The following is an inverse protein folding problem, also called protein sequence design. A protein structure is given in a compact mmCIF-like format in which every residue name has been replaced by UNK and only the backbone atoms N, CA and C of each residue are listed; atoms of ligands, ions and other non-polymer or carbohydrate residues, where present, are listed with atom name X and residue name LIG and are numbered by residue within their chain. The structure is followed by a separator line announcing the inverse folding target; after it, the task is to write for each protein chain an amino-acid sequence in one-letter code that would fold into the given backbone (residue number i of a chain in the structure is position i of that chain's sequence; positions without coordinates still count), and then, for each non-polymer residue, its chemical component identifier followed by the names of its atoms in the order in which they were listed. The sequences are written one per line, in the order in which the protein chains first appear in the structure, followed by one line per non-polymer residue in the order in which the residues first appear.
data_IF_783417894165
#
_entry.id   IF_783417894165
#
_cell.length_a   1.000
_cell.length_b   1.000
_cell.length_c   1.000
_cell.angle_alpha   90.00
_cell.angle_beta   90.00
_cell.angle_gamma   90.00
#
_symmetry.space_group_name_H-M   'P 1'
#
loop_
_entity.id
_entity.type
_entity.pdbx_description
1 polymer ?
#
# COMPACT_ATOMS: atom_id res chain seq x y z
N UNK A 1 1.67 -23.53 3.72
CA UNK A 1 0.50 -23.20 3.33
C UNK A 1 1.50 -22.67 1.91
N UNK A 2 2.57 -22.40 1.49
CA UNK A 2 3.17 -22.04 0.40
C UNK A 2 3.09 -22.88 -0.84
N UNK A 3 3.72 -24.27 -0.59
CA UNK A 3 3.78 -24.80 -1.94
C UNK A 3 2.56 -25.64 -2.22
N UNK A 4 1.64 -25.99 -1.69
CA UNK A 4 0.10 -26.28 -2.28
C UNK A 4 -0.42 -25.42 -3.19
N UNK A 5 -0.68 -23.78 -2.73
CA UNK A 5 -0.69 -22.84 -3.49
C UNK A 5 -0.29 -22.27 -4.78
N UNK A 6 1.53 -22.56 -4.57
CA UNK A 6 2.48 -22.87 -5.70
C UNK A 6 2.21 -23.46 -7.23
N UNK A 7 1.37 -24.45 -6.63
CA UNK A 7 1.64 -26.26 -7.36
C UNK A 7 -0.04 -25.26 -8.23
N UNK A 8 -1.14 -24.90 -7.80
CA UNK A 8 -1.85 -24.68 -8.35
C UNK A 8 -1.94 -23.13 -9.45
N UNK A 9 -1.02 -22.43 -8.80
CA UNK A 9 -0.49 -20.79 -9.39
C UNK A 9 -0.10 -21.04 -11.11
N UNK A 10 0.43 -22.10 -11.22
CA UNK A 10 1.72 -22.83 -12.39
C UNK A 10 0.34 -23.70 -13.34
N UNK A 11 -0.42 -22.43 -14.20
CA UNK A 11 -1.63 -22.35 -15.20
C UNK A 11 -0.95 -23.35 -16.19
N UNK A 12 0.41 -23.02 -16.72
CA UNK A 12 1.16 -23.44 -17.81
C UNK A 12 0.93 -25.18 -17.82
N UNK A 13 1.44 -25.64 -16.75
CA UNK A 13 1.56 -27.33 -16.48
C UNK A 13 0.16 -27.80 -16.38
N UNK A 14 -0.84 -27.28 -15.72
CA UNK A 14 -2.58 -27.56 -16.09
C UNK A 14 -2.78 -27.95 -17.07
N UNK A 15 -2.55 -26.89 -18.20
CA UNK A 15 -2.62 -26.88 -19.76
C UNK A 15 -2.45 -28.24 -20.60
N UNK A 16 -1.31 -28.46 -19.81
CA UNK A 16 0.00 -29.89 -20.66
C UNK A 16 -0.86 -31.18 -20.21
N UNK A 17 -1.11 -30.87 -19.31
CA UNK A 17 -1.89 -32.03 -18.37
C UNK A 17 -3.16 -32.14 -19.42
N UNK A 18 -3.93 -31.47 -19.44
CA UNK A 18 -5.36 -31.24 -20.15
C UNK A 18 -5.38 -31.92 -21.12
N UNK A 19 -3.79 -31.58 -22.41
CA UNK A 19 -3.63 -31.95 -23.47
C UNK A 19 -3.52 -33.51 -23.66
N UNK A 20 -3.04 -33.64 -22.63
CA UNK A 20 -2.19 -35.35 -22.95
C UNK A 20 -3.80 -36.09 -22.33
N UNK A 21 -4.34 -35.73 -21.37
CA UNK A 21 -6.04 -36.34 -21.42
C UNK A 21 -6.98 -36.21 -22.37
N UNK A 22 -6.88 -35.29 -23.06
CA UNK A 22 -7.54 -35.04 -24.40
C UNK A 22 -7.23 -36.07 -25.44
N UNK A 23 -5.76 -35.92 -25.74
CA UNK A 23 -5.10 -37.00 -27.05
C UNK A 23 -5.26 -38.70 -26.15
N UNK A 24 -5.51 -38.59 -25.44
CA UNK A 24 -5.90 -40.19 -24.71
C UNK A 24 -7.65 -40.62 -24.75
N UNK A 25 -8.15 -39.91 -24.00
CA UNK A 25 -9.48 -39.41 -24.62
C UNK A 25 -9.88 -39.67 -26.21
N UNK A 26 -8.91 -39.10 -27.28
CA UNK A 26 -9.04 -39.22 -28.40
C UNK A 26 -8.98 -40.48 -29.36
N UNK A 27 -7.76 -41.10 -28.89
CA UNK A 27 -7.68 -42.26 -29.03
C UNK A 27 -8.47 -43.79 -28.43
N UNK A 28 -9.26 -43.27 -27.46
CA UNK A 28 -9.94 -44.32 -26.48
C UNK A 28 -11.23 -44.04 -27.79
N UNK A 29 -11.46 -43.24 -28.28
CA UNK A 29 -12.76 -42.82 -29.21
C UNK A 29 -12.56 -43.91 -30.68
N UNK A 30 -11.07 -43.13 -30.91
CA UNK A 30 -11.13 -43.42 -32.56
C UNK A 30 -11.01 -44.95 -32.78
N UNK A 31 -10.84 -46.11 -31.49
CA UNK A 31 -10.82 -47.18 -31.75
C UNK A 31 -11.72 -47.99 -32.05
N UNK A 32 -13.50 -47.44 -31.38
CA UNK A 32 -14.55 -48.27 -31.94
C UNK A 32 -14.78 -48.35 -33.10
N UNK A 33 -13.74 -47.63 -34.51
CA UNK A 33 -14.02 -47.32 -35.69
C UNK A 33 -13.10 -48.52 -36.66
N UNK A 34 -12.07 -49.01 -36.39
CA UNK A 34 -11.63 -49.75 -37.34
C UNK A 34 -11.11 -51.52 -36.90
N UNK A 35 -11.66 -52.55 -37.34
CA UNK A 35 -10.92 -53.49 -37.02
C UNK A 35 -9.76 -54.02 -37.77
N UNK A 36 -8.62 -54.51 -36.93
CA UNK A 36 -7.65 -55.55 -37.70
C UNK A 36 -7.03 -55.94 -36.73
N UNK A 37 -6.80 -56.80 -35.58
CA UNK A 37 -5.47 -57.70 -34.97
C UNK A 37 -4.68 -57.71 -36.17
N UNK A 38 -3.27 -57.14 -35.15
CA UNK A 38 -1.96 -57.80 -34.83
C UNK A 38 -0.64 -56.66 -34.43
N UNK A 39 -0.32 -57.19 -33.74
CA UNK A 39 0.85 -56.07 -32.57
C UNK A 39 0.07 -55.55 -31.36
N UNK A 40 -0.28 -56.41 -30.91
CA UNK A 40 -1.76 -55.44 -29.81
C UNK A 40 -1.43 -56.34 -28.21
N UNK A 41 -0.19 -57.20 -27.95
CA UNK A 41 -0.06 -57.76 -26.66
C UNK A 41 0.48 -56.83 -25.75
N UNK A 42 2.07 -56.61 -26.21
CA UNK A 42 2.80 -55.90 -25.21
C UNK A 42 2.79 -54.87 -24.84
N UNK A 43 2.28 -53.95 -25.95
CA UNK A 43 2.09 -52.15 -25.53
C UNK A 43 0.91 -51.88 -24.81
N UNK A 44 -0.10 -53.02 -24.64
CA UNK A 44 -1.51 -53.00 -24.17
C UNK A 44 -1.52 -53.00 -22.40
N UNK A 45 -0.90 -54.03 -21.76
CA UNK A 45 -0.26 -54.42 -20.43
C UNK A 45 0.79 -53.19 -20.31
N UNK A 46 1.51 -52.64 -21.32
CA UNK A 46 2.55 -51.71 -20.53
C UNK A 46 1.61 -50.11 -20.83
N UNK A 47 0.50 -49.98 -21.14
CA UNK A 47 -0.53 -48.49 -21.34
C UNK A 47 -1.18 -49.03 -20.05
N UNK A 48 -2.08 -50.05 -19.91
CA UNK A 48 -2.57 -50.07 -18.53
C UNK A 48 -1.95 -50.20 -17.41
N UNK A 49 -0.98 -50.63 -17.26
CA UNK A 49 0.26 -50.56 -16.51
C UNK A 49 0.51 -48.87 -16.05
N UNK A 50 0.61 -48.15 -16.92
CA UNK A 50 1.38 -46.85 -17.06
C UNK A 50 -0.22 -46.12 -16.54
N UNK A 51 -1.42 -46.30 -16.65
CA UNK A 51 -2.35 -45.75 -16.66
C UNK A 51 -3.17 -46.09 -15.15
N UNK A 52 -2.93 -47.11 -14.38
CA UNK A 52 -3.17 -47.23 -13.64
C UNK A 52 -2.31 -46.91 -12.52
N UNK A 53 -1.04 -47.20 -12.64
CA UNK A 53 0.27 -46.27 -11.97
C UNK A 53 -0.36 -44.99 -11.70
N UNK A 54 -0.97 -43.69 -13.05
CA UNK A 54 -1.00 -42.66 -13.18
C UNK A 54 -2.42 -42.35 -11.91
N UNK A 55 -3.15 -43.52 -12.15
CA UNK A 55 -4.68 -42.71 -11.37
C UNK A 55 -4.40 -43.48 -9.97
N UNK A 56 -3.16 -44.25 -9.59
CA UNK A 56 -2.69 -44.21 -7.94
C UNK A 56 -1.78 -43.03 -7.73
N UNK A 57 -1.17 -42.52 -8.12
CA UNK A 57 -0.44 -41.39 -8.05
C UNK A 57 -1.10 -40.36 -7.79
N UNK A 58 -2.42 -39.98 -8.78
CA UNK A 58 -2.99 -38.75 -8.71
C UNK A 58 -3.94 -38.88 -7.41
N UNK A 59 -4.75 -40.19 -7.33
CA UNK A 59 -5.40 -40.48 -5.97
C UNK A 59 -4.13 -40.19 -5.05
N UNK A 60 -3.30 -40.17 -4.84
CA UNK A 60 -2.22 -40.36 -3.54
C UNK A 60 -2.20 -38.54 -3.06
N UNK A 61 -1.95 -38.50 -4.39
CA UNK A 61 -1.48 -36.49 -4.45
C UNK A 61 -3.09 -35.90 -4.02
N UNK A 62 -3.89 -36.39 -4.37
CA UNK A 62 -5.36 -35.83 -3.82
C UNK A 62 -5.66 -35.73 -2.38
N UNK A 63 -5.43 -37.08 -1.85
CA UNK A 63 -5.19 -37.47 -0.42
C UNK A 63 -4.62 -36.87 0.38
N UNK A 64 -3.47 -36.24 -0.06
CA UNK A 64 -2.37 -35.61 0.23
C UNK A 64 -2.52 -34.32 0.59
N UNK A 65 -3.12 -33.48 -0.48
CA UNK A 65 -3.93 -31.88 -0.39
C UNK A 65 -5.23 -31.63 0.49
N UNK A 66 -5.89 -33.12 0.49
CA UNK A 66 -6.92 -33.05 1.51
C UNK A 66 -6.67 -33.22 2.94
N UNK A 67 -5.40 -33.99 3.17
CA UNK A 67 -5.04 -33.62 4.64
C UNK A 67 -4.45 -32.51 5.07
N UNK A 68 -3.49 -31.72 4.08
CA UNK A 68 -3.29 -30.56 4.27
C UNK A 68 -3.85 -29.79 4.30
N UNK A 69 -5.09 -29.77 3.29
CA UNK A 69 -6.24 -28.84 3.54
C UNK A 69 -7.15 -28.94 4.74
N UNK A 70 -6.89 -30.03 5.54
CA UNK A 70 -7.73 -29.69 6.91
C UNK A 70 -7.20 -29.16 8.38
N UNK A 71 -6.15 -29.13 7.88
CA UNK A 71 -5.09 -28.35 9.09
C UNK A 71 -4.76 -26.91 8.67
N UNK A 72 -4.87 -26.56 7.23
CA UNK A 72 -5.10 -25.24 6.36
C UNK A 72 -6.83 -24.49 6.76
N UNK A 73 -7.47 -25.21 7.22
CA UNK A 73 -9.45 -24.81 7.38
C UNK A 73 -9.39 -24.36 9.14
N UNK A 74 -8.25 -25.08 9.57
CA UNK A 74 -7.95 -24.69 11.22
C UNK A 74 -7.22 -23.26 11.49
N UNK A 75 -6.64 -23.62 10.80
CA UNK A 75 -5.68 -21.98 10.41
C UNK A 75 -6.33 -21.08 9.98
N UNK A 76 -7.10 -21.08 8.65
CA UNK A 76 -8.29 -20.24 8.37
C UNK A 76 -9.47 -19.36 9.25
N UNK A 77 -9.69 -20.43 10.08
CA UNK A 77 -10.80 -20.25 10.83
C UNK A 77 -9.88 -19.58 11.68
N UNK A 78 -9.07 -19.42 12.55
CA UNK A 78 -8.49 -19.44 13.39
C UNK A 78 -8.14 -17.45 13.17
N UNK A 79 -7.80 -17.56 11.96
CA UNK A 79 -7.04 -16.04 11.41
C UNK A 79 -8.64 -15.19 11.13
N UNK A 80 -9.68 -15.60 11.01
CA UNK A 80 -11.01 -15.26 10.60
C UNK A 80 -11.85 -15.18 11.57
N UNK A 81 -11.22 -15.60 13.34
CA UNK A 81 -11.97 -15.41 13.44
C UNK A 81 -11.09 -14.33 14.83
N UNK A 82 -9.95 -13.75 14.33
CA UNK A 82 -9.48 -12.26 14.61
C UNK A 82 -10.27 -11.30 14.34
N UNK A 83 -11.20 -10.74 14.51
CA UNK A 83 -11.52 -9.92 14.02
C UNK A 83 -11.20 -8.42 15.41
N UNK A 84 -11.26 -7.31 14.61
CA UNK A 84 -10.90 -6.16 15.19
C UNK A 84 -9.15 -6.12 15.60
N UNK A 85 -8.00 -6.98 15.53
CA UNK A 85 -6.79 -6.34 16.75
C UNK A 85 -6.23 -5.04 16.18
N UNK A 86 -6.38 -4.60 15.19
CA UNK A 86 -5.85 -3.34 15.19
C UNK A 86 -6.78 -2.38 15.31
N UNK A 87 -6.78 -1.87 16.53
CA UNK A 87 -6.92 -0.56 17.31
C UNK A 87 -5.85 0.38 17.26
N UNK A 88 -6.61 1.30 15.94
CA UNK A 88 -5.42 2.43 15.78
C UNK A 88 -6.06 3.74 16.10
N UNK A 89 -6.17 3.97 17.51
CA UNK A 89 -7.34 5.31 18.01
C UNK A 89 -6.64 6.18 17.65
N UNK A 90 -5.11 7.00 17.45
CA UNK A 90 -5.09 7.90 16.92
C UNK A 90 -5.02 8.40 15.74
N UNK A 91 -5.01 6.97 14.98
CA UNK A 91 -5.49 7.42 13.27
C UNK A 91 -6.43 7.73 13.19
N UNK A 92 -7.55 6.90 13.99
CA UNK A 92 -9.10 6.89 14.14
C UNK A 92 -9.47 8.45 14.24
N UNK A 93 -8.89 8.66 15.10
CA UNK A 93 -9.00 10.29 15.79
C UNK A 93 -8.65 11.47 15.05
N UNK A 94 -7.84 10.99 13.91
CA UNK A 94 -7.12 11.59 12.45
C UNK A 94 -7.65 11.91 11.42
N UNK A 95 -8.64 10.36 11.44
CA UNK A 95 -9.66 10.45 10.25
C UNK A 95 -10.94 10.86 10.30
N UNK A 96 -11.25 11.07 11.62
CA UNK A 96 -12.24 11.80 12.28
C UNK A 96 -12.20 13.24 12.21
N UNK A 97 -11.12 13.97 12.31
CA UNK A 97 -10.69 15.48 12.10
C UNK A 97 -10.37 15.33 10.71
N UNK A 98 -10.02 14.71 9.65
CA UNK A 98 -10.23 15.24 8.51
C UNK A 98 -11.32 15.38 8.22
N UNK A 99 -12.07 14.20 8.11
CA UNK A 99 -14.02 14.29 7.96
C UNK A 99 -14.70 15.41 9.07
N UNK A 100 -14.10 15.66 9.51
CA UNK A 100 -15.04 16.92 10.22
C UNK A 100 -14.51 18.33 9.45
N UNK A 101 -13.53 18.56 8.87
CA UNK A 101 -12.74 20.19 7.87
C UNK A 101 -14.44 20.02 6.89
N UNK A 102 -14.67 21.58 6.68
CA UNK A 102 -15.82 21.73 5.95
C UNK A 102 -15.22 21.65 4.45
N UNK A 103 -16.68 22.08 4.07
CA UNK A 103 -16.89 21.83 2.67
C UNK A 103 -15.99 23.43 1.89
N UNK A 104 -15.03 22.50 1.01
CA UNK A 104 -14.11 23.82 0.46
C UNK A 104 -14.74 24.52 -0.91
N UNK A 105 -14.78 25.35 -0.87
CA UNK A 105 -15.89 26.53 -2.08
C UNK A 105 -15.07 26.86 -2.89
N UNK A 106 -13.73 26.57 -3.27
CA UNK A 106 -12.85 27.57 -4.11
C UNK A 106 -12.05 26.42 -4.77
N UNK A 107 -12.09 26.27 -5.72
CA UNK A 107 -11.36 25.19 -6.46
C UNK A 107 -9.54 25.20 -6.53
N UNK A 108 -9.31 23.61 -6.30
CA UNK A 108 -10.09 22.34 -6.15
C UNK A 108 -10.77 22.66 -4.60
N UNK A 109 -12.02 22.13 -5.26
CA UNK A 109 -12.74 21.59 -4.48
C UNK A 109 -12.67 20.56 -3.31
N UNK A 110 -11.37 19.53 -3.37
CA UNK A 110 -10.86 19.05 -2.63
C UNK A 110 -9.60 19.38 -1.51
N UNK A 111 -9.48 18.82 -0.56
CA UNK A 111 -8.49 18.83 0.64
C UNK A 111 -7.42 17.79 -0.01
N UNK A 112 -5.58 18.89 -0.34
CA UNK A 112 -4.74 18.25 -0.73
C UNK A 112 -4.01 18.27 0.75
N UNK A 113 -3.63 16.90 1.14
CA UNK A 113 -2.73 16.03 2.05
C UNK A 113 -1.49 15.77 1.54
N UNK A 114 -0.66 16.40 2.15
CA UNK A 114 0.80 15.73 2.39
C UNK A 114 1.14 15.23 3.38
N UNK A 115 2.10 14.67 3.25
CA UNK A 115 2.99 13.93 4.16
C UNK A 115 3.52 12.40 4.09
N UNK A 116 3.84 11.69 5.47
CA UNK A 116 4.95 10.73 5.12
C UNK A 116 3.75 9.37 4.63
N UNK A 117 4.09 8.54 3.30
CA UNK A 117 3.69 7.57 2.54
C UNK A 117 2.50 6.53 2.95
N UNK A 118 3.07 6.21 4.31
CA UNK A 118 2.65 5.06 5.03
C UNK A 118 1.06 5.52 5.83
N UNK A 119 1.22 6.77 5.99
CA UNK A 119 0.00 7.33 6.93
C UNK A 119 -0.96 7.53 5.51
N UNK A 120 -0.47 8.43 4.47
CA UNK A 120 -1.72 8.75 3.20
C UNK A 120 -1.72 7.51 3.16
N UNK A 121 -1.21 6.53 2.69
CA UNK A 121 -1.72 5.33 2.12
C UNK A 121 -2.90 4.80 2.78
N UNK A 122 -3.15 4.63 4.53
CA UNK A 122 -4.15 4.77 5.56
C UNK A 122 -5.18 5.75 4.81
N UNK A 123 -4.94 6.77 4.73
CA UNK A 123 -6.10 8.22 4.67
C UNK A 123 -6.50 7.82 3.71
N UNK A 124 -6.09 7.46 2.25
CA UNK A 124 -6.35 7.45 1.32
C UNK A 124 -7.85 6.31 0.46
N UNK A 125 -7.45 5.13 1.38
CA UNK A 125 -8.33 4.30 1.78
C UNK A 125 -9.47 4.43 2.64
N UNK A 126 -9.63 4.84 3.63
CA UNK A 126 -10.33 5.51 4.85
C UNK A 126 -11.45 6.95 4.08
N UNK A 127 -10.66 7.96 3.78
CA UNK A 127 -11.50 9.20 3.21
C UNK A 127 -11.83 9.35 2.15
N UNK A 128 -12.88 10.06 1.98
CA UNK A 128 -13.58 9.93 0.38
C UNK A 128 -13.34 10.76 -0.51
N UNK A 129 -12.59 10.00 -1.72
CA UNK A 129 -12.35 10.68 -3.33
C UNK A 129 -12.73 11.83 -3.51
N UNK A 130 -11.42 12.65 -3.90
CA UNK A 130 -12.36 13.83 -4.71
C UNK A 130 -12.89 13.98 -6.35
N UNK A 131 -12.78 12.85 -6.87
CA UNK A 131 -12.98 12.36 -7.90
C UNK A 131 -13.22 10.82 -8.26
N UNK A 132 -14.62 10.55 -8.70
CA UNK A 132 -14.74 9.33 -8.83
C UNK A 132 -13.72 8.84 -10.17
N UNK A 133 -12.79 8.51 -9.75
CA UNK A 133 -11.24 7.20 -10.55
C UNK A 133 -12.29 6.04 -10.47
N UNK A 134 -12.13 5.26 -11.38
CA UNK A 134 -12.14 3.73 -11.34
C UNK A 134 -11.34 3.34 -10.43
N UNK A 135 -11.76 3.13 -9.00
CA UNK A 135 -11.07 3.10 -7.90
C UNK A 135 -11.79 2.64 -6.84
N UNK A 136 -10.91 1.72 -5.92
CA UNK A 136 -11.75 1.00 -4.88
C UNK A 136 -12.29 2.14 -3.56
N UNK A 137 -12.01 3.22 -4.08
CA UNK A 137 -12.41 4.59 -3.10
C UNK A 137 -13.79 4.67 -2.98
N UNK A 138 -14.18 5.01 -1.77
CA UNK A 138 -15.38 5.36 -1.32
C UNK A 138 -15.33 7.05 -2.12
N UNK A 139 -16.71 6.73 -3.05
CA UNK A 139 -16.56 8.19 -3.55
C UNK A 139 -17.39 9.09 -2.58
N UNK A 140 -16.84 10.97 -2.60
CA UNK A 140 -17.53 11.93 -2.09
C UNK A 140 -18.90 12.02 -2.43
N UNK A 141 -20.18 11.68 -1.76
CA UNK A 141 -21.41 12.22 -1.90
C UNK A 141 -21.40 13.38 -2.26
N UNK A 142 -22.34 13.71 -2.88
CA UNK A 142 -22.47 15.27 -3.79
C UNK A 142 -22.14 16.80 -2.66
N UNK A 143 -22.42 16.46 -1.65
CA UNK A 143 -22.14 17.69 -0.34
C UNK A 143 -20.74 17.49 0.33
N UNK A 144 -19.67 16.27 0.10
CA UNK A 144 -18.74 16.51 0.86
C UNK A 144 -17.29 17.03 -0.27
N UNK A 145 -16.55 17.50 0.51
CA UNK A 145 -15.15 17.93 -0.28
C UNK A 145 -14.44 16.51 -0.17
N UNK A 146 -14.04 15.77 -1.20
CA UNK A 146 -13.34 14.65 -1.19
C UNK A 146 -11.63 15.12 -1.03
N UNK A 147 -11.19 13.86 -1.00
CA UNK A 147 -9.91 13.88 -0.67
C UNK A 147 -8.82 13.54 -1.77
N UNK A 148 -7.37 14.60 -1.52
CA UNK A 148 -6.22 14.49 -2.60
C UNK A 148 -5.15 14.03 -1.84
N UNK A 149 -4.24 13.30 -2.48
CA UNK A 149 -2.69 12.96 -1.82
C UNK A 149 -1.86 13.26 -2.52
N UNK A 150 -0.58 13.72 -2.05
CA UNK A 150 0.61 14.35 -2.65
C UNK A 150 1.36 13.24 -3.31
N UNK A 151 1.69 11.73 -2.38
CA UNK A 151 1.92 11.04 -2.82
C UNK A 151 1.77 9.88 -2.44
N UNK A 152 1.65 8.86 -3.41
CA UNK A 152 1.79 7.17 -2.48
C UNK A 152 2.66 6.38 -3.12
N UNK A 153 2.36 4.69 -2.69
CA UNK A 153 3.00 3.50 -3.37
C UNK A 153 4.11 3.47 -4.15
N UNK A 154 4.63 4.33 -5.12
CA UNK A 154 5.35 3.87 -6.42
C UNK A 154 6.91 4.36 -6.52
N UNK A 155 7.48 3.69 -6.45
CA UNK A 155 9.33 3.63 -6.04
C UNK A 155 9.72 3.50 -7.51
N UNK A 156 9.16 2.92 -8.65
CA UNK A 156 10.02 3.03 -9.66
C UNK A 156 9.80 3.89 -10.60
N UNK A 157 8.86 4.46 -10.11
CA UNK A 157 8.60 5.62 -11.21
C UNK A 157 9.47 7.32 -10.96
N UNK A 158 10.42 7.86 -11.84
CA UNK A 158 10.97 8.65 -11.06
C UNK A 158 10.04 9.73 -11.25
N UNK A 159 9.30 10.30 -11.79
CA UNK A 159 8.54 11.46 -11.31
C UNK A 159 8.11 11.45 -10.37
N UNK A 160 7.20 10.09 -10.02
CA UNK A 160 6.63 9.91 -8.31
C UNK A 160 7.46 10.07 -7.48
N UNK A 161 8.83 9.43 -7.46
CA UNK A 161 10.06 9.55 -6.52
C UNK A 161 9.92 10.78 -6.08
N UNK A 162 10.32 11.83 -7.37
CA UNK A 162 11.08 13.33 -7.28
C UNK A 162 9.57 13.95 -6.75
N UNK A 163 8.11 13.73 -6.83
CA UNK A 163 7.49 13.89 -5.75
C UNK A 163 7.12 14.07 -4.31
N UNK A 164 8.05 12.35 -4.01
CA UNK A 164 7.58 12.06 -2.76
C UNK A 164 8.56 13.00 -2.34
N UNK A 165 9.86 13.32 -2.78
CA UNK A 165 10.80 13.84 -2.25
C UNK A 165 10.70 15.33 -2.02
N UNK A 166 9.47 15.79 -2.86
CA UNK A 166 8.86 17.38 -2.27
C UNK A 166 7.86 17.12 -1.28
N UNK A 167 7.42 15.54 -1.53
CA UNK A 167 6.35 15.81 -0.20
C UNK A 167 6.86 15.66 1.25
N UNK A 168 8.06 15.35 1.30
CA UNK A 168 8.96 15.14 2.42
C UNK A 168 9.58 16.52 2.78
N UNK A 169 9.61 17.50 1.62
CA UNK A 169 10.75 18.47 2.26
C UNK A 169 10.24 19.58 3.67
N UNK A 170 9.68 18.98 4.65
CA UNK A 170 9.93 19.42 5.73
C UNK A 170 10.97 18.85 6.58
N UNK A 171 11.02 17.43 6.39
CA UNK A 171 12.14 17.58 7.27
C UNK A 171 13.47 17.87 6.44
N UNK A 172 13.61 18.57 5.04
CA UNK A 172 14.92 18.90 5.19
C UNK A 172 14.98 20.18 5.67
N UNK A 173 16.67 20.73 5.75
CA UNK A 173 17.85 21.73 6.24
C UNK A 173 17.14 23.17 5.37
N UNK A 174 16.59 23.01 4.23
CA UNK A 174 16.09 23.94 3.36
C UNK A 174 15.39 25.04 4.19
N UNK A 175 15.36 26.54 3.97
CA UNK A 175 14.43 27.45 4.75
C UNK A 175 13.42 27.50 4.30
N UNK A 176 12.64 27.57 5.42
CA UNK A 176 11.01 27.91 5.62
C UNK A 176 10.36 27.79 4.33
N UNK A 177 11.08 29.38 3.97
CA UNK A 177 9.91 29.84 2.47
C UNK A 177 10.39 28.78 1.31
N UNK A 178 11.30 28.40 1.21
CA UNK A 178 11.69 27.57 0.31
C UNK A 178 10.39 26.13 -0.11
N UNK A 179 10.68 25.41 1.44
CA UNK A 179 10.18 24.40 1.59
C UNK A 179 8.30 24.80 1.76
N UNK A 180 7.68 26.04 2.32
CA UNK A 180 6.42 26.38 1.53
C UNK A 180 6.26 26.55 0.36
N UNK A 181 7.03 27.56 -0.07
CA UNK A 181 6.72 26.98 -1.64
C UNK A 181 6.44 25.83 -2.46
N UNK A 182 7.44 24.87 -2.25
CA UNK A 182 7.22 23.62 -2.58
C UNK A 182 5.71 22.89 -2.53
N UNK A 183 5.35 23.26 -1.20
CA UNK A 183 3.92 22.74 -1.03
C UNK A 183 3.14 23.55 -1.34
N UNK A 184 3.09 24.99 -1.13
CA UNK A 184 2.59 26.08 -1.81
C UNK A 184 2.12 26.35 -3.69
N UNK A 185 2.96 26.03 -3.94
CA UNK A 185 2.97 26.46 -5.47
C UNK A 185 2.71 25.54 -6.52
N UNK A 186 4.40 24.52 -6.15
CA UNK A 186 4.56 22.81 -6.63
C UNK A 186 3.69 21.68 -6.38
N UNK A 187 3.65 21.47 -4.58
CA UNK A 187 2.56 20.26 -4.44
C UNK A 187 0.93 20.91 -4.59
N UNK A 188 0.88 22.50 -4.14
CA UNK A 188 -0.54 22.84 -4.41
C UNK A 188 -1.54 22.02 -2.89
N UNK A 189 -0.92 22.03 -2.05
CA UNK A 189 -0.91 21.23 -0.77
C UNK A 189 -1.91 21.74 0.31
N UNK A 190 -2.96 21.69 0.64
CA UNK A 190 -3.51 22.53 1.91
C UNK A 190 -3.09 21.96 3.14
N UNK A 191 -2.72 20.80 3.68
CA UNK A 191 -2.24 20.19 5.00
C UNK A 191 -1.49 19.50 4.34
N UNK A 192 0.09 19.69 5.63
CA UNK A 192 1.18 18.69 5.66
C UNK A 192 1.32 18.27 6.80
N UNK A 193 1.04 16.42 6.93
CA UNK A 193 1.36 15.91 8.17
C UNK A 193 2.78 15.71 8.24
N UNK A 194 3.77 15.92 9.70
CA UNK A 194 4.83 15.82 9.96
C UNK A 194 4.91 14.73 11.28
N UNK A 195 5.84 13.80 11.47
CA UNK A 195 5.98 12.72 12.75
C UNK A 195 7.62 13.28 12.99
N UNK A 196 7.17 14.07 14.37
CA UNK A 196 8.40 14.44 14.76
C UNK A 196 9.15 13.50 15.52
N UNK A 197 9.01 12.01 15.35
CA UNK A 197 9.80 10.92 15.83
C UNK A 197 10.50 10.88 15.26
N UNK A 198 10.45 10.85 13.96
CA UNK A 198 11.65 10.25 12.82
C UNK A 198 12.75 11.69 12.69
N UNK A 199 12.80 13.03 13.34
CA UNK A 199 13.24 14.04 13.14
C UNK A 199 14.97 13.96 13.79
N UNK A 200 14.93 13.66 14.83
CA UNK A 200 16.03 13.36 15.90
C UNK A 200 17.10 12.79 15.28
N UNK A 201 18.53 12.97 15.03
CA UNK A 201 19.47 12.27 14.16
C UNK A 201 19.65 10.83 14.74
N UNK A 202 19.72 10.32 14.04
CA UNK A 202 19.94 8.18 14.14
C UNK A 202 21.19 7.65 13.03
N UNK A 203 22.13 8.80 13.28
CA UNK A 203 23.56 7.98 12.82
C UNK A 203 23.90 7.87 11.22
N UNK A 204 22.90 8.55 10.31
CA UNK A 204 22.70 8.38 9.15
C UNK A 204 21.30 7.74 8.63
N UNK A 205 20.53 7.76 9.43
CA UNK A 205 18.67 7.11 9.21
C UNK A 205 17.77 7.95 9.88
N UNK A 206 17.93 9.26 9.71
CA UNK A 206 16.98 10.39 9.91
C UNK A 206 16.17 10.68 8.72
N UNK A 207 15.38 11.37 8.88
CA UNK A 207 14.78 12.05 7.95
C UNK A 207 15.52 13.20 7.17
N UNK A 208 16.24 13.87 8.20
CA UNK A 208 17.08 14.88 7.85
C UNK A 208 18.15 14.22 7.63
N UNK A 209 18.55 13.30 8.08
CA UNK A 209 20.19 12.66 7.42
C UNK A 209 19.79 12.33 6.10
N UNK A 210 18.48 11.93 5.52
CA UNK A 210 18.20 10.91 4.45
C UNK A 210 18.39 12.59 3.39
N UNK A 211 17.84 13.70 3.96
CA UNK A 211 18.18 14.67 3.12
C UNK A 211 19.54 15.28 3.10
N UNK A 212 20.71 15.19 3.84
CA UNK A 212 21.72 15.62 3.87
C UNK A 212 22.58 14.91 2.71
N UNK A 213 21.88 13.57 2.05
CA UNK A 213 22.47 13.01 0.95
C UNK A 213 22.07 13.71 -0.39
N UNK A 214 20.90 14.10 -0.21
CA UNK A 214 20.47 15.05 -1.11
C UNK A 214 20.92 16.59 -1.61
N UNK A 215 21.11 16.90 -0.48
CA UNK A 215 21.21 18.77 -0.25
C UNK A 215 22.66 18.60 0.50
N UNK A 216 24.19 18.66 0.40
CA UNK A 216 24.96 18.10 1.12
C UNK A 216 25.77 19.74 1.47
N UNK A 217 25.36 20.73 0.68
CA UNK A 217 25.59 22.17 1.40
C UNK A 217 24.82 22.79 2.54
N UNK A 218 23.60 22.01 2.89
CA UNK A 218 22.48 22.52 4.00
C UNK A 218 23.04 21.55 5.18
N UNK A 219 23.73 20.45 5.40
CA UNK A 219 24.84 19.87 6.48
C UNK A 219 24.26 20.79 7.85
N UNK A 220 24.38 20.55 8.60
CA UNK A 220 24.75 21.27 9.69
C UNK A 220 23.52 22.44 10.13
N UNK A 221 23.15 22.75 9.40
CA UNK A 221 21.81 23.91 9.49
C UNK A 221 20.57 22.90 10.19
N UNK A 222 20.01 23.18 11.20
CA UNK A 222 18.21 23.25 12.02
C UNK A 222 17.68 22.64 10.54
N UNK A 223 17.37 21.17 11.00
CA UNK A 223 16.01 20.92 9.84
C UNK A 223 14.60 21.81 10.53
N UNK A 224 13.74 21.66 9.50
CA UNK A 224 12.27 22.13 9.89
C UNK A 224 12.04 21.53 10.87
N UNK A 225 11.83 20.43 10.72
CA UNK A 225 11.16 19.52 11.63
C UNK A 225 11.16 19.71 13.21
N UNK A 226 12.64 19.88 13.41
CA UNK A 226 13.37 19.98 14.33
C UNK A 226 12.28 21.27 15.81
N UNK A 227 12.29 22.01 14.43
CA UNK A 227 11.39 23.41 15.24
C UNK A 227 9.63 22.58 15.81
N UNK A 228 9.25 21.90 15.26
CA UNK A 228 8.08 21.31 15.90
C UNK A 228 8.11 20.32 17.35
N UNK A 229 9.50 19.92 17.71
CA UNK A 229 9.69 19.11 18.90
C UNK A 229 9.78 19.77 20.12
N UNK A 230 9.46 21.21 20.38
CA UNK A 230 9.78 21.71 21.71
C UNK A 230 8.62 21.62 22.17
N UNK A 231 8.59 21.07 23.61
CA UNK A 231 7.26 21.02 24.61
C UNK A 231 6.01 21.94 24.70
N UNK A 232 6.70 23.05 24.28
CA UNK A 232 5.48 24.07 24.48
C UNK A 232 4.71 23.88 23.26
N UNK A 233 5.14 23.62 22.26
CA UNK A 233 3.99 23.33 20.68
C UNK A 233 3.28 22.27 20.64
N UNK A 234 3.74 20.93 21.56
CA UNK A 234 3.13 19.81 21.58
C UNK A 234 2.07 20.13 22.49
N UNK A 235 2.43 20.65 24.04
CA UNK A 235 1.36 20.77 25.18
C UNK A 235 0.35 22.07 24.62
N UNK A 236 0.47 23.20 23.93
CA UNK A 236 0.00 24.29 23.86
C UNK A 236 -0.51 24.57 22.11
N UNK A 237 -0.33 23.33 21.16
CA UNK A 237 -0.67 23.45 19.88
C UNK A 237 -0.22 24.86 19.33
N UNK A 238 0.59 25.35 20.23
CA UNK A 238 0.93 26.66 19.33
C UNK A 238 1.98 27.22 17.97
N UNK A 239 2.23 27.75 16.91
CA UNK A 239 2.80 27.49 15.72
C UNK A 239 4.06 28.05 15.95
N UNK A 240 5.35 27.28 15.87
CA UNK A 240 6.25 28.08 16.53
C UNK A 240 6.65 29.41 14.91
N UNK A 241 7.58 30.75 15.71
CA UNK A 241 7.36 31.84 15.24
C UNK A 241 8.21 31.54 13.73
N UNK A 242 9.05 30.81 13.67
CA UNK A 242 9.84 30.36 12.34
C UNK A 242 8.74 29.89 11.56
N UNK A 243 7.61 28.88 11.88
CA UNK A 243 6.73 28.68 10.56
C UNK A 243 5.76 29.70 10.87
N UNK A 244 5.17 30.28 11.48
CA UNK A 244 3.94 30.86 11.73
C UNK A 244 3.59 32.12 10.47
N UNK A 245 4.91 33.09 9.72
CA UNK A 245 3.96 32.98 8.46
C UNK A 245 3.47 32.23 7.39
N UNK A 246 4.24 30.93 7.18
CA UNK A 246 3.98 29.88 6.66
C UNK A 246 3.39 28.77 6.56
N UNK A 247 2.64 28.74 7.99
CA UNK A 247 2.21 27.52 7.79
C UNK A 247 1.79 27.63 10.00
N UNK A 248 0.28 26.94 9.56
CA UNK A 248 -0.13 26.90 10.89
C UNK A 248 -0.23 25.86 11.87
N UNK A 249 -0.24 25.94 12.50
CA UNK A 249 -0.27 24.09 13.74
C UNK A 249 -1.92 23.84 13.89
N UNK A 250 -2.72 22.68 13.27
CA UNK A 250 -4.07 22.87 12.67
C UNK A 250 -4.02 21.68 13.62
N UNK A 251 -3.75 20.59 14.15
CA UNK A 251 -3.71 19.40 14.94
C UNK A 251 -2.70 18.65 15.21
N UNK A 252 -2.41 18.54 16.52
CA UNK A 252 -1.73 17.47 16.98
C UNK A 252 -1.56 16.51 18.04
N UNK A 253 -0.99 15.55 17.98
CA UNK A 253 -1.02 14.25 18.52
C UNK A 253 0.02 14.21 19.12
N UNK A 254 -0.07 14.25 20.50
CA UNK A 254 0.88 14.52 21.65
C UNK A 254 1.66 12.67 22.00
N UNK A 255 0.66 11.76 21.71
CA UNK A 255 1.28 10.27 22.23
C UNK A 255 2.51 10.19 20.68
N UNK A 256 2.36 10.27 19.64
CA UNK A 256 2.89 9.86 18.68
C UNK A 256 3.96 11.04 18.17
N UNK A 257 3.89 12.35 18.41
CA UNK A 257 4.30 13.34 18.21
C UNK A 257 4.12 13.88 17.19
N UNK A 258 2.63 13.72 15.98
CA UNK A 258 2.54 13.91 14.55
C UNK A 258 1.84 14.73 14.82
N UNK A 259 1.94 15.53 13.99
CA UNK A 259 1.54 17.09 13.38
C UNK A 259 0.48 17.47 12.23
N UNK A 260 -0.77 18.31 12.26
CA UNK A 260 -0.83 18.90 10.60
C UNK A 260 -0.85 20.25 10.66
N UNK A 261 -0.06 20.28 9.61
CA UNK A 261 0.36 21.93 9.62
C UNK A 261 -0.38 22.26 8.44
N UNK A 262 -1.21 23.52 8.50
CA UNK A 262 -1.97 23.75 7.14
C UNK A 262 -0.85 24.62 6.48
N UNK A 263 -1.51 24.68 5.19
CA UNK A 263 0.03 25.51 4.50
C UNK A 263 -1.11 27.19 4.28
N UNK A 264 -0.32 28.10 4.78
CA UNK A 264 -1.02 29.57 4.44
C UNK A 264 -1.08 30.13 3.33
N UNK A 265 -1.65 30.64 3.00
CA UNK A 265 -2.12 31.68 1.69
C UNK A 265 -1.09 32.83 1.70
N UNK A 266 0.28 33.52 1.79
CA UNK A 266 0.50 34.70 1.72
C UNK A 266 -0.01 35.56 0.65
N UNK A 267 -0.35 36.23 0.87
CA UNK A 267 -1.05 37.30 0.26
C UNK A 267 0.16 38.65 -0.39
#
# INVERSE_FOLDING_TARGET
MCISLGILAQSTRWFEIFQALKSIASCLFYKASLNNNVCESEKKLKLQSSFYYYVICTTILVLFIAFMSGRGLENLKSEWSIQGSFSAYENEVLIGWFRSLPQKNEYPTSWIISGPMSLLGNLRLTLPASSPYPSTQIASTNDESGFAFTNHPHYENTILRYRTILAYGIYSRKPVHDVWHIYRHTLKTDFVIVETHTCPPRGGCSKPELFDLLDPHLIGRPALCESLMTTQILQAGQTPSILKPYFTVVYVEPYTGRFVLYVNKLT
#
